data_IF_873251858353
#
_entry.id   IF_873251858353
#
_cell.length_a   1.000
_cell.length_b   1.000
_cell.length_c   1.000
_cell.angle_alpha   90.00
_cell.angle_beta   90.00
_cell.angle_gamma   90.00
#
_symmetry.space_group_name_H-M   'P 1'
#
loop_
_entity.id
_entity.type
_entity.pdbx_description
1 polymer ?
#
# COMPACT_ATOMS: atom_id res chain seq x y z
N UNK A 1 -39.00 6.27 -7.46
CA UNK A 1 -37.40 6.43 -7.66
C UNK A 1 -36.43 7.08 -7.32
N UNK A 2 -37.15 8.29 -7.01
CA UNK A 2 -36.05 9.52 -6.13
C UNK A 2 -35.62 9.16 -4.58
N UNK A 3 -36.04 8.35 -4.07
CA UNK A 3 -35.84 7.48 -2.60
C UNK A 3 -34.95 6.31 -2.44
N UNK A 4 -35.22 5.31 -3.48
CA UNK A 4 -34.59 4.24 -4.08
C UNK A 4 -32.85 4.72 -4.23
N UNK A 5 -32.94 5.85 -4.69
CA UNK A 5 -31.54 6.33 -5.28
C UNK A 5 -31.07 7.29 -4.24
N UNK A 6 -31.72 8.18 -3.15
CA UNK A 6 -31.30 8.44 -2.06
C UNK A 6 -31.09 7.70 -0.54
N UNK A 7 -31.36 6.27 -0.91
CA UNK A 7 -30.65 5.25 0.39
C UNK A 7 -29.97 4.46 -0.38
N UNK A 8 -29.72 4.31 -1.38
CA UNK A 8 -28.48 3.72 -2.13
C UNK A 8 -27.44 4.59 -2.14
N UNK A 9 -27.00 5.97 -2.53
CA UNK A 9 -26.54 6.95 -1.97
C UNK A 9 -25.85 7.07 -0.64
N UNK A 10 -26.64 7.38 0.47
CA UNK A 10 -25.96 7.37 1.78
C UNK A 10 -25.91 5.62 2.15
N UNK A 11 -26.45 4.69 1.60
CA UNK A 11 -25.82 3.27 1.94
C UNK A 11 -24.11 3.38 1.13
N UNK A 12 -23.79 3.62 0.27
CA UNK A 12 -22.66 3.68 -0.85
C UNK A 12 -21.60 4.72 0.25
N UNK A 13 -22.19 6.40 0.70
CA UNK A 13 -21.43 7.09 1.39
C UNK A 13 -21.29 6.11 3.17
N UNK A 14 -22.00 6.15 3.56
CA UNK A 14 -21.88 4.90 4.47
C UNK A 14 -20.43 3.50 4.78
N UNK A 15 -20.89 3.29 3.93
CA UNK A 15 -19.92 2.03 3.58
C UNK A 15 -18.31 2.52 3.30
N UNK A 16 -18.47 3.53 2.30
CA UNK A 16 -17.06 4.26 2.17
C UNK A 16 -16.55 4.75 3.45
N UNK A 17 -17.27 5.73 4.20
CA UNK A 17 -16.47 5.88 5.63
C UNK A 17 -16.33 5.42 6.42
N UNK A 18 -17.12 3.66 6.27
CA UNK A 18 -16.57 2.99 7.07
C UNK A 18 -15.25 2.24 6.84
N UNK A 19 -15.11 1.79 5.18
CA UNK A 19 -13.70 1.45 5.43
C UNK A 19 -12.71 2.78 5.16
N UNK A 20 -12.76 3.84 5.24
CA UNK A 20 -11.73 4.71 5.30
C UNK A 20 -11.88 4.94 7.01
N UNK A 21 -12.72 4.73 7.45
CA UNK A 21 -11.93 4.56 9.17
C UNK A 21 -11.80 3.28 9.09
N UNK A 22 -11.44 2.24 8.80
CA UNK A 22 -11.11 1.07 8.95
C UNK A 22 -9.81 1.33 8.34
N UNK A 23 -9.61 1.58 7.33
CA UNK A 23 -7.82 1.63 6.52
C UNK A 23 -7.16 2.22 7.24
N UNK A 24 -7.85 3.23 8.20
CA UNK A 24 -7.11 4.47 8.93
C UNK A 24 -6.59 4.10 10.58
N UNK A 25 -7.49 3.31 10.88
CA UNK A 25 -7.11 2.86 12.18
C UNK A 25 -6.09 0.83 12.14
N UNK A 26 -6.18 0.56 11.15
CA UNK A 26 -4.75 -0.29 10.16
C UNK A 26 -3.50 0.91 10.04
N UNK A 27 -3.61 1.83 9.96
CA UNK A 27 -2.31 2.33 9.48
C UNK A 27 -1.62 2.84 10.81
N UNK A 28 -2.52 3.82 11.78
CA UNK A 28 -2.48 3.77 13.12
C UNK A 28 -1.78 2.49 13.67
N UNK A 29 -2.13 1.84 13.79
CA UNK A 29 -2.08 0.59 14.42
C UNK A 29 -0.49 -0.13 13.44
N UNK A 30 -0.09 -0.17 12.52
CA UNK A 30 0.98 -0.13 11.75
C UNK A 30 1.64 0.43 12.45
N UNK A 31 1.67 1.81 12.18
CA UNK A 31 2.35 2.93 12.33
C UNK A 31 3.02 2.34 14.46
N UNK A 32 2.24 1.90 15.43
CA UNK A 32 2.27 1.58 16.22
C UNK A 32 3.34 0.30 16.55
N UNK A 33 3.13 -1.02 15.33
CA UNK A 33 3.62 -1.74 15.68
C UNK A 33 5.35 -1.81 15.35
N UNK A 34 5.60 -0.34 13.87
CA UNK A 34 6.46 -0.39 13.86
C UNK A 34 7.76 0.05 15.11
N UNK A 35 7.03 0.63 16.11
CA UNK A 35 7.76 0.94 17.05
C UNK A 35 8.37 -0.12 17.53
N UNK A 36 7.51 -0.93 17.75
CA UNK A 36 8.31 -2.66 18.43
C UNK A 36 9.41 -2.97 17.30
N UNK A 37 9.81 -2.46 16.42
CA UNK A 37 11.35 -3.35 15.63
C UNK A 37 12.20 -2.03 16.47
N UNK A 38 12.39 -1.31 17.06
CA UNK A 38 12.95 -0.37 18.28
C UNK A 38 14.24 -0.08 17.10
N UNK A 39 15.56 0.30 17.58
CA UNK A 39 16.85 1.71 17.10
C UNK A 39 17.78 0.62 15.89
N UNK A 40 17.70 -1.01 16.31
CA UNK A 40 18.68 -1.71 15.87
C UNK A 40 18.32 -2.03 14.61
N UNK A 41 18.31 -1.40 13.37
CA UNK A 41 17.82 -1.64 11.93
C UNK A 41 18.33 -3.11 11.53
N UNK A 42 19.90 -3.13 12.15
CA UNK A 42 20.54 -4.27 11.95
C UNK A 42 20.16 -6.06 12.64
N UNK A 43 19.62 -6.16 13.63
CA UNK A 43 18.85 -7.16 13.47
C UNK A 43 17.37 -7.28 13.54
N UNK A 44 17.29 -6.16 12.94
CA UNK A 44 15.22 -6.44 12.47
C UNK A 44 15.38 -6.45 11.19
N UNK A 45 16.24 -6.40 10.32
CA UNK A 45 16.55 -5.85 8.69
C UNK A 45 15.88 -7.06 8.30
N UNK A 46 16.17 -8.29 7.80
CA UNK A 46 15.42 -9.39 7.51
C UNK A 46 14.49 -9.28 7.57
N UNK A 47 13.79 -9.34 9.08
CA UNK A 47 12.45 -9.12 9.06
C UNK A 47 10.99 -8.45 8.80
N UNK A 48 12.14 -7.13 8.56
CA UNK A 48 11.09 -5.91 8.03
C UNK A 48 11.35 -6.01 6.29
N UNK A 49 12.42 -6.39 5.78
CA UNK A 49 12.95 -6.23 4.25
C UNK A 49 11.83 -7.50 3.70
N UNK A 50 11.44 -8.85 4.38
CA UNK A 50 10.39 -9.91 4.51
C UNK A 50 9.32 -9.31 4.01
N UNK A 51 8.83 -8.26 5.49
CA UNK A 51 7.38 -8.21 5.27
C UNK A 51 7.20 -6.65 4.48
N UNK A 52 8.21 -6.10 3.83
CA UNK A 52 7.69 -5.35 2.52
C UNK A 52 7.60 -6.46 1.11
N UNK A 53 8.48 -7.40 1.11
CA UNK A 53 8.67 -8.36 0.34
C UNK A 53 6.81 -8.95 0.17
N UNK A 54 6.72 -9.70 1.42
CA UNK A 54 5.20 -10.02 1.17
C UNK A 54 4.00 -9.07 1.02
N UNK A 55 4.48 -7.83 1.38
CA UNK A 55 3.79 -6.52 1.43
C UNK A 55 3.32 -6.21 -0.09
N UNK A 56 3.81 -6.43 -0.70
CA UNK A 56 4.11 -6.35 -1.97
C UNK A 56 3.29 -7.09 -2.72
N UNK A 57 3.53 -8.14 -2.03
CA UNK A 57 3.04 -9.62 -3.12
C UNK A 57 1.63 -9.53 -3.26
N UNK A 58 1.29 -9.37 -1.78
CA UNK A 58 -0.27 -9.05 -1.44
C UNK A 58 -0.61 -7.64 -1.83
N UNK A 59 -0.75 -7.09 -2.17
CA UNK A 59 -0.70 -5.44 -2.78
C UNK A 59 -1.09 -6.33 -3.93
N UNK A 60 0.16 -6.46 -4.80
CA UNK A 60 -0.15 -6.86 -6.24
C UNK A 60 -0.86 -7.77 -6.68
N UNK A 61 -1.35 -8.53 -5.63
CA UNK A 61 -2.19 -9.87 -5.57
C UNK A 61 -3.39 -9.54 -6.87
N UNK A 62 -3.13 -10.09 -8.02
CA UNK A 62 -4.90 -10.38 -9.26
C UNK A 62 -5.16 -11.53 -9.45
N UNK A 63 -6.25 -11.96 -9.86
CA UNK A 63 -6.66 -12.95 -10.32
C UNK A 63 -6.21 -13.05 -11.79
N UNK A 64 -6.35 -14.15 -12.28
CA UNK A 64 -5.97 -14.07 -13.67
C UNK A 64 -6.65 -13.39 -14.86
N UNK A 65 -8.30 -13.43 -14.76
CA UNK A 65 -8.75 -12.48 -15.40
C UNK A 65 -8.85 -10.74 -14.68
N UNK A 66 -8.07 -10.23 -14.03
CA UNK A 66 -8.21 -9.01 -13.79
C UNK A 66 -8.09 -7.78 -14.75
N UNK A 67 -8.73 -6.72 -14.72
CA UNK A 67 -8.25 -5.71 -15.77
C UNK A 67 -6.94 -4.80 -15.11
N UNK A 68 -5.69 -5.20 -15.78
CA UNK A 68 -4.13 -4.71 -15.48
C UNK A 68 -4.68 -2.97 -15.47
N UNK A 69 -5.27 -2.44 -16.61
CA UNK A 69 -5.77 -0.83 -16.55
C UNK A 69 -6.35 -0.67 -15.09
N UNK A 70 -6.83 -1.64 -14.24
CA UNK A 70 -7.49 -1.01 -13.32
C UNK A 70 -6.64 -1.75 -11.52
N UNK A 71 -6.37 -0.70 -10.40
CA UNK A 71 -5.90 -1.05 -9.36
C UNK A 71 -6.35 -2.63 -9.18
N UNK A 72 -4.89 -3.35 -8.63
CA UNK A 72 -5.21 -4.36 -7.46
C UNK A 72 -6.06 -4.19 -6.32
N UNK A 73 -7.00 -5.21 -6.14
CA UNK A 73 -8.22 -4.82 -5.28
C UNK A 73 -7.38 -4.83 -3.55
N UNK A 74 -6.32 -5.31 -3.69
CA UNK A 74 -5.05 -4.91 -2.36
C UNK A 74 -4.74 -3.78 -2.47
N UNK A 75 -4.24 -2.99 -3.29
CA UNK A 75 -3.63 -2.13 -3.47
C UNK A 75 -3.20 -0.48 -2.35
N UNK A 76 -4.72 -0.96 -2.08
CA UNK A 76 -4.48 0.10 -0.79
C UNK A 76 -3.94 -0.28 0.37
N UNK A 77 -3.78 -1.54 0.87
CA UNK A 77 -2.25 -2.26 1.68
C UNK A 77 -1.19 -1.72 1.74
N UNK A 78 -0.49 -0.91 0.85
CA UNK A 78 0.62 -0.19 0.55
C UNK A 78 1.01 0.68 1.64
N UNK A 79 -0.37 1.21 1.82
CA UNK A 79 -0.32 2.58 2.68
C UNK A 79 -0.11 2.10 4.34
N UNK A 80 -0.78 0.67 4.70
CA UNK A 80 -0.14 -0.21 6.05
C UNK A 80 1.51 -0.13 5.72
N UNK A 81 1.68 -0.82 4.84
CA UNK A 81 2.90 -1.61 4.25
C UNK A 81 4.06 -0.11 4.46
N UNK A 82 3.49 1.22 4.02
CA UNK A 82 4.56 2.20 4.39
C UNK A 82 4.74 2.78 5.60
N UNK A 83 4.22 2.16 6.56
CA UNK A 83 4.29 3.07 7.52
C UNK A 83 5.64 2.01 8.45
N UNK A 84 6.21 1.15 7.77
CA UNK A 84 7.57 0.44 7.75
C UNK A 84 8.77 0.99 7.21
N UNK A 85 8.63 1.87 6.05
CA UNK A 85 9.28 2.23 5.79
C UNK A 85 10.60 2.58 6.22
N UNK A 86 10.35 3.61 6.85
CA UNK A 86 11.49 4.53 8.15
C UNK A 86 12.08 3.44 8.83
N UNK A 87 11.70 1.68 8.72
CA UNK A 87 12.67 1.24 9.79
C UNK A 87 13.49 0.15 8.44
N UNK A 88 13.39 0.16 7.08
CA UNK A 88 14.26 -0.02 5.90
C UNK A 88 15.44 0.42 6.10
N UNK A 89 16.62 -0.19 6.26
CA UNK A 89 18.14 0.57 5.81
C UNK A 89 18.03 1.31 4.27
N UNK A 90 18.89 2.22 4.25
CA UNK A 90 18.82 2.85 3.02
C UNK A 90 19.16 1.84 1.44
N UNK A 91 19.95 0.65 1.55
CA UNK A 91 20.76 0.01 0.86
C UNK A 91 19.18 -0.76 0.35
N UNK A 92 18.98 -1.45 1.50
CA UNK A 92 17.56 -2.11 1.32
C UNK A 92 16.09 -1.53 0.85
N UNK A 93 15.68 -0.75 1.05
CA UNK A 93 14.93 0.46 0.16
C UNK A 93 14.95 0.26 -1.42
N UNK A 94 16.27 0.57 -1.73
CA UNK A 94 16.59 0.21 -3.64
C UNK A 94 16.10 -0.89 -3.61
N UNK A 95 16.80 -2.49 -2.55
CA UNK A 95 16.50 -3.33 -3.28
C UNK A 95 14.65 -4.01 -3.40
N UNK A 96 13.84 -3.07 -2.48
CA UNK A 96 12.53 -2.99 -2.11
C UNK A 96 11.91 -2.37 -3.26
N UNK A 97 12.41 -1.33 -3.93
CA UNK A 97 12.12 -0.13 -5.12
C UNK A 97 12.27 -1.61 -5.94
N UNK A 98 13.13 -1.58 -5.98
CA UNK A 98 13.78 -3.25 -7.65
C UNK A 98 12.73 -3.51 -7.80
N UNK A 99 12.09 -4.43 -6.31
CA UNK A 99 11.14 -5.53 -5.93
C UNK A 99 10.08 -5.24 -6.55
N UNK A 100 9.54 -4.13 -6.02
CA UNK A 100 8.22 -3.80 -6.40
C UNK A 100 8.08 -3.40 -7.84
N UNK A 101 9.27 -2.80 -8.54
CA UNK A 101 9.03 -2.80 -9.72
C UNK A 101 8.62 -3.48 -10.95
N UNK A 102 9.86 -4.89 -10.05
CA UNK A 102 9.80 -6.19 -11.06
C UNK A 102 8.26 -7.14 -10.65
N UNK A 103 7.27 -6.71 -9.45
CA UNK A 103 6.22 -7.44 -9.50
C UNK A 103 5.29 -6.58 -10.09
N UNK A 104 5.94 -5.16 -10.83
CA UNK A 104 4.44 -4.41 -11.26
C UNK A 104 4.56 -5.41 -12.77
N UNK A 105 3.47 -5.90 -13.30
CA UNK A 105 3.23 -6.48 -14.79
C UNK A 105 3.46 -5.20 -15.74
N UNK A 106 4.21 -5.03 -16.24
CA UNK A 106 4.08 -3.97 -17.80
C UNK A 106 3.03 -3.39 -18.04
N UNK A 107 1.62 -3.57 -18.05
CA UNK A 107 0.71 -2.97 -17.96
C UNK A 107 -0.35 -2.17 -16.99
N UNK A 108 0.35 -2.69 -15.86
CA UNK A 108 -0.57 -1.96 -14.60
C UNK A 108 -0.24 -0.77 -14.05
N UNK A 109 0.98 0.00 -14.66
CA UNK A 109 1.49 1.31 -14.44
C UNK A 109 0.04 2.46 -15.50
N UNK A 110 -0.84 3.40 -14.47
CA UNK A 110 -1.68 4.07 -14.93
C UNK A 110 -1.16 4.83 -15.60
N UNK A 111 -2.00 4.85 -16.88
CA UNK A 111 -1.38 6.80 -17.54
C UNK A 111 -1.64 7.90 -17.11
N UNK A 112 -2.39 7.88 -16.17
CA UNK A 112 -2.86 8.97 -15.54
C UNK A 112 -3.07 8.38 -13.41
N UNK A 113 -2.58 10.24 -13.23
CA UNK A 113 -2.36 9.74 -11.61
C UNK A 113 -3.66 9.81 -11.53
N UNK A 114 -5.04 8.04 -11.29
CA UNK A 114 -5.61 8.52 -10.74
C UNK A 114 -5.92 8.27 -8.98
N UNK A 115 -6.68 8.97 -8.10
CA UNK A 115 -6.76 8.74 -7.00
C UNK A 115 -6.69 7.07 -6.34
N UNK A 116 -6.96 6.38 -7.15
CA UNK A 116 -7.18 4.67 -6.93
C UNK A 116 -5.82 4.06 -6.99
N UNK A 117 -4.69 4.82 -7.27
CA UNK A 117 -3.02 4.70 -7.58
C UNK A 117 -2.46 5.50 -6.83
N UNK A 118 -2.53 6.25 -5.71
CA UNK A 118 -2.18 6.90 -4.74
C UNK A 118 -1.49 6.44 -3.50
N UNK A 119 -1.86 4.63 -3.45
CA UNK A 119 -1.22 4.32 -2.30
C UNK A 119 0.32 3.86 -2.70
N UNK A 120 0.30 3.62 -4.18
CA UNK A 120 1.85 3.04 -5.12
C UNK A 120 2.27 4.18 -5.01
N UNK A 121 1.98 5.44 -5.54
CA UNK A 121 2.68 6.27 -5.70
C UNK A 121 3.58 6.72 -4.27
N UNK A 122 2.82 6.53 -3.20
CA UNK A 122 3.03 6.97 -1.76
C UNK A 122 4.00 6.17 -1.05
N UNK A 123 3.74 4.48 -1.05
CA UNK A 123 4.98 4.02 -1.40
C UNK A 123 6.18 3.47 -2.30
N UNK A 124 6.13 4.01 -3.44
CA UNK A 124 7.18 4.09 -4.00
C UNK A 124 7.97 5.51 -3.95
N UNK A 125 7.12 6.55 -3.39
CA UNK A 125 7.75 7.57 -3.42
C UNK A 125 8.79 7.48 -1.84
N UNK A 126 7.76 7.02 -1.06
CA UNK A 126 8.69 6.60 0.80
C UNK A 126 10.13 5.64 0.93
N UNK A 127 10.06 5.40 0.06
CA UNK A 127 11.48 3.80 -0.43
C UNK A 127 12.61 5.17 -1.57
N UNK A 128 12.01 5.91 -2.43
CA UNK A 128 12.83 6.90 -2.77
C UNK A 128 13.23 7.80 -2.72
N UNK A 129 12.62 8.22 -1.10
CA UNK A 129 12.97 9.44 -0.32
C UNK A 129 14.12 8.54 0.37
N UNK A 130 15.33 8.62 0.55
CA UNK A 130 16.68 8.21 1.39
C UNK A 130 17.70 8.75 0.95
N UNK A 131 17.66 9.71 -0.02
CA UNK A 131 19.29 10.61 -0.65
C UNK A 131 19.19 11.74 -0.66
N UNK A 132 19.09 12.10 0.82
CA UNK A 132 18.64 13.12 1.48
C UNK A 132 19.94 13.04 2.98
#
# INVERSE_FOLDING_TARGET
MRYLYQHKFHYVFELKCRILKLVLFLKELSRRFALSFGLDQVKNREAVAAMHKEGIVFSLHVDEHHDLSTPPPNLSFLEVICEFTNKLMKQDKKVVLHYLDKHLPGGMMPQSRSEEWQSLFTYRNSLSQGDG
#
